data_IF_017095430852
#
_entry.id   IF_017095430852
#
_cell.length_a   1.000
_cell.length_b   1.000
_cell.length_c   1.000
_cell.angle_alpha   90.00
_cell.angle_beta   90.00
_cell.angle_gamma   90.00
#
_symmetry.space_group_name_H-M   'P 1'
#
loop_
_entity.id
_entity.type
_entity.pdbx_description
1 polymer ?
#
# COMPACT_ATOMS: atom_id res chain seq x y z
N UNK A 1 -2.43 3.68 -10.31
CA UNK A 1 -1.31 3.79 -10.48
C UNK A 1 -0.33 4.55 -10.21
N UNK A 2 -0.60 6.02 -10.38
CA UNK A 2 0.57 6.96 -10.39
C UNK A 2 0.56 7.03 -9.00
N UNK A 3 -0.92 7.54 -8.58
CA UNK A 3 -1.07 8.11 -7.40
C UNK A 3 -0.51 7.06 -6.26
N UNK A 4 -0.77 5.50 -6.57
CA UNK A 4 -0.24 4.89 -5.37
C UNK A 4 1.26 4.75 -5.26
N UNK A 5 2.25 4.57 -6.58
CA UNK A 5 3.97 4.67 -6.28
C UNK A 5 4.32 6.06 -5.85
N UNK A 6 3.38 7.09 -6.39
CA UNK A 6 4.18 8.49 -5.87
C UNK A 6 3.94 9.04 -4.42
N UNK A 7 2.62 8.64 -4.02
CA UNK A 7 1.95 9.61 -2.77
C UNK A 7 1.78 8.42 -2.14
N UNK A 8 1.27 7.29 -1.95
CA UNK A 8 1.07 6.15 -0.84
C UNK A 8 1.93 5.42 0.04
N UNK A 9 2.62 4.77 -1.23
CA UNK A 9 3.87 3.80 -1.12
C UNK A 9 4.82 4.80 -0.37
N UNK A 10 5.44 6.14 -0.79
CA UNK A 10 6.48 7.11 -0.17
C UNK A 10 6.12 6.94 1.53
N UNK A 11 5.22 6.96 1.61
CA UNK A 11 4.20 7.89 2.93
C UNK A 11 4.72 6.73 3.62
N UNK A 12 3.89 5.41 3.29
CA UNK A 12 3.87 3.72 3.54
C UNK A 12 5.30 3.21 4.43
N UNK A 13 6.53 3.66 3.31
CA UNK A 13 8.08 3.46 3.41
C UNK A 13 8.64 4.09 4.65
N UNK A 14 8.40 5.27 4.49
CA UNK A 14 8.73 6.41 5.82
C UNK A 14 8.41 5.88 6.89
N UNK A 15 6.94 5.72 7.15
CA UNK A 15 6.35 4.86 8.50
C UNK A 15 6.96 3.91 8.86
N UNK A 16 6.94 2.87 7.98
CA UNK A 16 7.67 1.39 8.53
C UNK A 16 9.39 1.99 8.97
N UNK A 17 9.37 2.60 8.02
CA UNK A 17 11.09 3.08 8.47
C UNK A 17 11.57 3.82 9.81
N UNK A 18 10.33 4.41 10.38
CA UNK A 18 10.00 5.04 11.56
C UNK A 18 10.25 3.61 12.53
N UNK A 19 9.25 2.90 12.36
CA UNK A 19 9.08 1.29 13.36
C UNK A 19 10.30 0.66 13.40
N UNK A 20 11.04 0.46 12.08
CA UNK A 20 11.90 -0.23 12.20
C UNK A 20 13.07 0.43 12.90
N UNK A 21 13.36 1.81 12.92
CA UNK A 21 14.37 2.18 14.24
C UNK A 21 13.95 2.52 15.86
N UNK A 22 12.78 2.45 15.58
CA UNK A 22 12.24 2.33 17.18
C UNK A 22 12.63 1.02 17.38
N UNK A 23 12.33 -0.09 16.95
CA UNK A 23 12.55 -1.69 17.11
C UNK A 23 14.26 -1.68 17.08
N UNK A 24 14.91 -1.00 16.10
CA UNK A 24 16.54 -1.18 16.56
C UNK A 24 16.83 -0.48 18.13
N UNK A 25 16.52 0.90 18.44
CA UNK A 25 16.30 1.20 19.40
C UNK A 25 16.02 0.41 20.52
N UNK A 26 15.07 -0.35 20.43
CA UNK A 26 14.49 -1.06 21.15
C UNK A 26 15.55 -2.15 22.52
N UNK A 27 16.44 -2.88 20.57
CA UNK A 27 17.47 -4.12 20.91
C UNK A 27 18.40 -3.78 21.49
N UNK A 28 18.81 -2.05 21.42
CA UNK A 28 20.47 -1.79 22.04
C UNK A 28 19.80 -1.27 22.90
N UNK A 29 18.38 -0.66 23.98
CA UNK A 29 18.57 -0.01 25.53
C UNK A 29 17.69 -1.34 26.25
N UNK A 30 17.62 -2.87 25.89
CA UNK A 30 16.78 -3.73 26.54
C UNK A 30 17.14 -5.22 26.41
N UNK A 31 18.09 -5.95 27.42
CA UNK A 31 18.07 -7.65 27.30
C UNK A 31 17.23 -8.11 26.03
N UNK A 32 17.81 -9.12 25.30
CA UNK A 32 17.12 -9.91 24.61
C UNK A 32 15.48 -10.38 24.95
N UNK A 33 15.32 -11.30 25.97
CA UNK A 33 13.98 -11.27 26.48
C UNK A 33 12.43 -10.44 26.52
N UNK A 34 13.27 -9.15 27.40
CA UNK A 34 12.23 -7.98 27.30
C UNK A 34 12.52 -7.67 26.02
N UNK A 35 13.18 -7.62 25.10
CA UNK A 35 13.08 -6.95 23.54
C UNK A 35 11.89 -7.65 22.91
N UNK A 36 12.13 -8.85 22.91
CA UNK A 36 11.37 -9.50 22.25
C UNK A 36 10.07 -9.60 22.50
N UNK A 37 9.81 -9.33 23.61
CA UNK A 37 8.27 -8.92 24.11
C UNK A 37 7.74 -7.74 23.83
N UNK A 38 8.85 -6.69 24.05
CA UNK A 38 8.39 -4.95 23.28
C UNK A 38 8.43 -4.89 22.10
N UNK A 39 9.41 -5.63 21.07
CA UNK A 39 9.33 -5.18 19.89
C UNK A 39 8.20 -6.60 18.69
N UNK A 40 7.52 -7.55 19.73
CA UNK A 40 6.90 -8.43 18.41
C UNK A 40 5.68 -7.99 17.72
N UNK A 41 4.94 -6.73 18.54
CA UNK A 41 4.18 -6.25 17.76
C UNK A 41 4.34 -5.57 16.54
N UNK A 42 5.45 -4.90 16.85
CA UNK A 42 6.34 -3.82 15.60
C UNK A 42 6.79 -4.47 14.81
N UNK A 43 7.05 -5.38 14.70
CA UNK A 43 7.97 -6.43 13.87
C UNK A 43 6.65 -7.20 12.70
N UNK A 44 5.16 -7.50 13.51
CA UNK A 44 4.63 -8.13 12.55
C UNK A 44 3.96 -6.47 12.26
N UNK A 45 3.90 -5.50 12.67
CA UNK A 45 3.18 -4.56 12.15
C UNK A 45 4.48 -4.04 10.90
N UNK A 46 5.76 -4.02 10.89
CA UNK A 46 6.31 -3.78 9.55
C UNK A 46 6.31 -4.47 8.45
N UNK A 47 6.28 -6.27 8.90
CA UNK A 47 6.12 -7.45 7.69
C UNK A 47 4.45 -7.10 7.03
N UNK A 48 3.12 -6.63 8.04
CA UNK A 48 2.36 -6.03 7.29
C UNK A 48 2.28 -5.29 6.14
N UNK A 49 2.89 -3.71 6.06
CA UNK A 49 3.16 -2.63 5.89
C UNK A 49 4.32 -3.10 4.37
N UNK A 50 4.85 -4.06 4.52
CA UNK A 50 5.66 -4.37 3.47
C UNK A 50 4.89 -5.07 2.82
N UNK A 51 4.87 -6.26 3.25
CA UNK A 51 3.68 -7.45 2.60
C UNK A 51 2.19 -6.19 1.74
N UNK A 52 1.77 -5.60 2.19
CA UNK A 52 0.66 -4.58 1.34
C UNK A 52 1.42 -3.86 0.53
N UNK A 53 2.76 -3.05 0.71
CA UNK A 53 3.64 -2.25 -0.37
C UNK A 53 3.54 -3.39 -1.24
N UNK A 54 4.52 -4.09 -1.26
CA UNK A 54 4.94 -4.97 -2.23
C UNK A 54 3.72 -5.72 -3.36
N UNK A 55 2.87 -6.17 -2.31
CA UNK A 55 1.24 -6.33 -3.23
C UNK A 55 0.65 -5.28 -3.86
N UNK A 56 0.75 -4.26 -3.76
CA UNK A 56 0.38 -2.60 -4.15
C UNK A 56 1.61 -2.40 -5.58
N UNK A 57 2.74 -2.73 -4.85
CA UNK A 57 3.60 -2.51 -6.05
C UNK A 57 3.45 -3.58 -7.74
N UNK A 58 3.15 -5.11 -7.27
CA UNK A 58 3.02 -5.98 -8.09
C UNK A 58 2.23 -6.02 -9.21
N UNK A 59 0.92 -5.27 -8.36
CA UNK A 59 -0.55 -4.90 -9.25
C UNK A 59 -0.65 -3.75 -9.77
N UNK A 60 -0.18 -2.85 -9.57
CA UNK A 60 0.30 -1.77 -10.42
C UNK A 60 1.10 -2.23 -11.11
N UNK A 61 2.09 -2.86 -11.45
CA UNK A 61 2.85 -3.47 -12.66
C UNK A 61 2.65 -4.17 -13.35
N UNK A 62 1.36 -5.21 -12.97
CA UNK A 62 0.65 -6.11 -13.86
C UNK A 62 -0.21 -5.48 -14.32
N UNK A 63 -1.33 -4.28 -13.73
CA UNK A 63 -1.87 -3.64 -14.42
C UNK A 63 -1.36 -2.42 -15.52
N UNK A 64 -0.37 -2.22 -15.66
CA UNK A 64 0.44 -2.01 -16.48
C UNK A 64 0.67 -2.42 -17.54
N UNK A 65 0.93 -3.73 -17.62
CA UNK A 65 1.40 -4.67 -18.41
C UNK A 65 -0.04 -4.87 -19.45
N UNK A 66 -1.14 -5.37 -18.33
CA UNK A 66 -2.66 -5.97 -18.81
C UNK A 66 -2.91 -4.56 -19.74
N UNK A 67 -3.19 -3.23 -19.81
CA UNK A 67 -3.30 -1.68 -19.79
C UNK A 67 -2.30 -1.93 -21.23
N UNK A 68 -1.16 -2.02 -21.36
CA UNK A 68 -0.10 -2.23 -22.29
C UNK A 68 -0.75 -3.26 -23.48
N UNK A 69 -1.29 -4.00 -23.32
CA UNK A 69 -1.72 -5.27 -24.35
C UNK A 69 -3.43 -4.59 -24.76
N UNK A 70 -4.25 -4.27 -23.89
CA UNK A 70 -5.55 -4.03 -24.18
C UNK A 70 -5.58 -2.49 -25.03
N UNK A 71 -4.27 -1.44 -24.90
CA UNK A 71 -4.15 -0.54 -25.96
C UNK A 71 -3.91 -0.71 -27.30
N UNK A 72 -3.38 -2.12 -27.49
CA UNK A 72 -2.76 -2.44 -28.81
C UNK A 72 -4.04 -2.54 -30.42
N UNK A 73 -5.14 -2.86 -29.19
CA UNK A 73 -6.64 -3.41 -30.35
C UNK A 73 -7.02 -2.56 -30.35
N UNK A 74 -7.62 -2.86 -31.69
CA UNK A 74 -7.78 -1.78 -32.68
C UNK A 74 -8.98 -1.36 -32.90
N UNK A 75 -10.24 -2.63 -32.79
CA UNK A 75 -11.59 -2.51 -32.08
C UNK A 75 -11.59 -1.66 -31.42
N UNK A 76 -12.84 -0.74 -31.33
CA UNK A 76 -13.08 0.01 -29.97
C UNK A 76 -14.23 -0.73 -28.72
N UNK A 77 -14.51 -1.85 -29.27
CA UNK A 77 -15.80 -2.92 -28.58
C UNK A 77 -14.57 -3.47 -28.19
N UNK A 78 -13.77 -4.31 -28.45
CA UNK A 78 -13.13 -5.16 -27.90
C UNK A 78 -12.08 -4.84 -27.05
N UNK A 79 -11.25 -3.59 -27.45
CA UNK A 79 -10.53 -3.00 -26.19
C UNK A 79 -11.18 -2.85 -25.09
N UNK A 80 -12.52 -1.78 -24.73
CA UNK A 80 -13.24 -1.70 -24.35
C UNK A 80 -13.36 -3.03 -22.94
N UNK A 81 -13.77 -4.26 -23.41
CA UNK A 81 -14.25 -5.54 -23.22
C UNK A 81 -12.95 -5.99 -22.41
N UNK A 82 -11.79 -5.57 -23.28
CA UNK A 82 -10.34 -6.12 -23.04
C UNK A 82 -10.04 -5.13 -21.54
N UNK A 83 -9.94 -4.29 -21.33
CA UNK A 83 -10.86 -2.71 -20.06
C UNK A 83 -11.29 -3.52 -19.44
N UNK A 84 -12.37 -3.59 -19.11
CA UNK A 84 -13.32 -4.56 -18.21
C UNK A 84 -12.96 -5.66 -17.25
N UNK A 85 -12.10 -6.72 -18.67
CA UNK A 85 -11.82 -7.83 -18.03
C UNK A 85 -10.72 -8.62 -17.49
N UNK A 86 -9.69 -7.07 -17.80
CA UNK A 86 -7.83 -7.37 -17.62
C UNK A 86 -7.35 -6.41 -16.90
N UNK A 87 -7.91 -5.11 -17.16
CA UNK A 87 -7.65 -4.09 -16.26
C UNK A 87 -7.99 -3.43 -15.32
N UNK A 88 -9.60 -3.61 -15.22
CA UNK A 88 -10.57 -2.96 -14.07
C UNK A 88 -9.96 -4.24 -13.02
N UNK A 89 -10.23 -4.89 -13.00
CA UNK A 89 -10.07 -5.95 -11.92
C UNK A 89 -9.09 -5.60 -10.80
N UNK A 90 -7.72 -4.85 -11.38
CA UNK A 90 -6.43 -4.83 -10.66
C UNK A 90 -7.11 -3.85 -9.43
N UNK A 91 -7.95 -2.77 -10.35
CA UNK A 91 -8.07 -1.36 -9.12
C UNK A 91 -8.68 -1.58 -7.80
N UNK A 92 -9.72 -3.06 -7.56
CA UNK A 92 -10.23 -3.50 -6.54
C UNK A 92 -9.06 -4.12 -5.64
N UNK A 93 -8.00 -4.80 -6.03
CA UNK A 93 -7.37 -5.25 -5.24
C UNK A 93 -5.97 -4.31 -4.60
N UNK A 94 -5.34 -3.39 -5.73
CA UNK A 94 -4.72 -1.93 -5.39
C UNK A 94 -5.66 -1.52 -4.69
N UNK A 95 -6.87 -1.08 -4.40
CA UNK A 95 -7.50 -0.45 -3.38
C UNK A 95 -7.61 -1.34 -1.96
N UNK A 96 -7.92 -2.38 -2.19
CA UNK A 96 -8.02 -3.21 -1.05
C UNK A 96 -6.67 -3.26 0.01
N UNK A 97 -5.85 -3.10 -0.59
CA UNK A 97 -3.94 -2.98 0.20
C UNK A 97 -3.76 -1.69 0.13
N UNK A 98 -3.96 -0.68 -0.51
CA UNK A 98 -3.89 0.49 0.42
C UNK A 98 -5.26 1.28 0.92
N UNK A 99 -6.42 0.39 1.62
CA UNK A 99 -6.99 0.80 2.14
C UNK A 99 -6.72 -0.17 3.57
N UNK A 100 -6.17 -0.78 3.42
CA UNK A 100 -5.20 -1.43 4.87
C UNK A 100 -4.11 -0.36 5.10
N UNK A 101 -3.47 -0.08 4.53
CA UNK A 101 -2.18 0.67 4.58
C UNK A 101 -2.79 2.25 5.19
N UNK A 102 -4.08 2.52 5.16
CA UNK A 102 -4.40 3.61 5.36
C UNK A 102 -5.06 3.52 6.94
N UNK A 103 -5.58 2.01 6.94
CA UNK A 103 -5.40 1.79 8.64
C UNK A 103 -4.44 1.76 9.81
N UNK A 104 -3.18 1.61 9.25
CA UNK A 104 -2.20 0.73 9.78
C UNK A 104 -1.15 2.14 9.99
N UNK A 105 -1.50 3.33 8.60
CA UNK A 105 -0.26 4.01 8.70
C UNK A 105 -0.84 5.35 9.99
N UNK A 106 0.01 6.42 10.41
CA UNK A 106 -0.29 7.51 11.10
C UNK A 106 -1.04 8.61 10.18
N UNK A 107 -2.13 8.57 10.94
CA UNK A 107 -2.66 9.60 10.49
C UNK A 107 -2.56 10.90 10.01
N UNK A 108 -1.92 11.52 10.39
CA UNK A 108 -0.60 13.01 10.20
C UNK A 108 -0.02 12.72 9.01
N UNK A 109 0.28 11.76 8.78
CA UNK A 109 1.62 11.07 7.53
C UNK A 109 0.76 10.66 6.54
N UNK A 110 -0.79 10.66 6.96
CA UNK A 110 -0.98 9.80 5.65
C UNK A 110 -1.76 11.19 4.44
N UNK A 111 -1.76 10.86 3.37
CA UNK A 111 -1.34 11.88 2.22
C UNK A 111 -3.03 12.13 1.50
N UNK A 112 -3.83 11.71 1.77
CA UNK A 112 -4.92 11.27 1.40
C UNK A 112 -6.52 12.03 2.54
N UNK A 113 -6.92 12.71 2.48
CA UNK A 113 -8.43 12.99 3.28
C UNK A 113 -8.90 11.72 3.40
N UNK A 114 -8.98 10.60 5.04
CA UNK A 114 -9.67 9.47 4.60
C UNK A 114 -11.32 9.90 4.47
N UNK A 115 -11.73 8.67 4.33
CA UNK A 115 -13.30 8.69 3.65
C UNK A 115 -14.47 9.39 4.28
N UNK A 116 -13.87 8.89 5.98
CA UNK A 116 -14.84 9.47 7.19
C UNK A 116 -14.62 11.20 7.17
N UNK A 117 -13.50 11.91 6.78
CA UNK A 117 -13.43 13.30 6.47
C UNK A 117 -14.13 13.69 5.38
N UNK A 118 -14.27 12.93 4.07
CA UNK A 118 -14.63 13.43 2.80
C UNK A 118 -16.12 13.86 2.83
N UNK A 119 -16.61 12.62 3.78
CA UNK A 119 -17.87 12.56 3.91
C UNK A 119 -18.36 13.17 5.16
N UNK A 120 -17.89 13.78 6.16
CA UNK A 120 -18.03 15.01 7.40
C UNK A 120 -17.56 16.13 7.06
N UNK A 121 -16.84 16.61 6.20
CA UNK A 121 -16.55 17.59 6.14
C UNK A 121 -17.82 19.09 5.37
N UNK A 122 -17.98 19.53 6.72
CA UNK A 122 -18.77 21.14 6.61
C UNK A 122 -18.55 21.73 6.99
#
# INVERSE_FOLDING_TARGET
GDLAMNHIIPVATRYQSSLLDNVYKLKNLYEPSKFERLASEKLHLIEEIEGYVDAVQTMVGLMVEARKVANRIEHEREKAVAYHDTVAPYFEKIRYNIDKLELIVDNEMWPLPKYRELLFIR
#
